data_IF_891454214375
#
_entry.id   IF_891454214375
#
_cell.length_a   1.000
_cell.length_b   1.000
_cell.length_c   1.000
_cell.angle_alpha   90.00
_cell.angle_beta   90.00
_cell.angle_gamma   90.00
#
_symmetry.space_group_name_H-M   'P 1'
#
loop_
_entity.id
_entity.type
_entity.pdbx_description
1 polymer ?
#
# COMPACT_ATOMS: atom_id res chain seq x y z
N UNK A 1 23.76 -26.35 -22.97
CA UNK A 1 23.37 -27.02 -22.05
C UNK A 1 21.63 -27.38 -22.48
N UNK A 2 21.33 -28.32 -23.17
CA UNK A 2 19.44 -28.50 -23.60
C UNK A 2 18.99 -28.83 -22.24
N UNK A 3 18.19 -27.66 -21.73
CA UNK A 3 17.42 -28.02 -20.77
C UNK A 3 15.80 -29.20 -21.18
N UNK A 4 15.81 -30.29 -20.28
CA UNK A 4 14.78 -31.04 -20.86
C UNK A 4 13.41 -30.55 -20.26
N UNK A 5 12.41 -30.90 -21.62
CA UNK A 5 11.37 -30.69 -21.31
C UNK A 5 10.75 -31.15 -19.86
N UNK A 6 9.59 -30.10 -19.33
CA UNK A 6 9.03 -30.45 -18.42
C UNK A 6 10.11 -30.29 -16.68
N UNK A 7 11.23 -29.70 -16.89
CA UNK A 7 11.59 -29.22 -15.72
C UNK A 7 11.47 -27.98 -15.06
N UNK A 8 10.65 -26.80 -15.99
CA UNK A 8 10.05 -25.50 -15.24
C UNK A 8 9.15 -26.04 -14.10
N UNK A 9 9.84 -25.18 -12.72
CA UNK A 9 8.94 -25.55 -11.86
C UNK A 9 7.20 -24.51 -12.67
N UNK A 10 6.24 -25.20 -12.16
CA UNK A 10 4.99 -25.02 -11.99
C UNK A 10 4.56 -23.94 -11.27
N UNK A 11 4.16 -23.03 -11.97
CA UNK A 11 3.74 -21.41 -11.86
C UNK A 11 3.10 -21.71 -10.03
N UNK A 12 3.54 -20.96 -9.12
CA UNK A 12 2.65 -20.66 -7.41
C UNK A 12 2.21 -19.75 -7.88
N UNK A 13 0.64 -20.40 -7.73
CA UNK A 13 -0.26 -19.24 -7.62
C UNK A 13 -0.69 -18.83 -5.91
N UNK A 14 -1.74 -17.88 -5.64
CA UNK A 14 -1.40 -17.15 -4.43
C UNK A 14 -1.95 -18.19 -3.41
N UNK A 15 -2.72 -18.97 -3.59
CA UNK A 15 -3.80 -19.46 -2.86
C UNK A 15 -2.69 -21.31 -2.22
N UNK A 16 -1.71 -21.34 -3.10
CA UNK A 16 -1.25 -22.70 -2.61
C UNK A 16 0.17 -22.12 -2.39
N UNK A 17 0.51 -21.09 -2.83
CA UNK A 17 2.02 -20.32 -1.77
C UNK A 17 1.71 -19.69 -0.65
N UNK A 18 0.39 -19.55 -0.39
CA UNK A 18 -0.21 -19.49 1.01
C UNK A 18 -0.65 -20.13 2.15
N UNK A 19 -0.68 -21.28 1.65
CA UNK A 19 -1.05 -22.82 2.40
C UNK A 19 0.84 -23.28 2.38
N UNK A 20 1.25 -24.20 1.34
CA UNK A 20 2.90 -23.96 1.44
C UNK A 20 3.48 -22.89 2.20
N UNK A 21 3.36 -22.36 2.78
CA UNK A 21 3.93 -21.51 3.63
C UNK A 21 3.10 -21.51 5.47
N UNK A 22 1.89 -22.51 5.49
CA UNK A 22 1.19 -22.87 6.35
C UNK A 22 0.41 -21.87 7.23
N UNK A 23 -0.01 -20.92 6.50
CA UNK A 23 -0.72 -19.21 6.72
C UNK A 23 -2.27 -19.62 7.31
N UNK A 24 -2.99 -18.99 8.45
CA UNK A 24 -4.16 -19.66 9.06
C UNK A 24 -5.24 -19.74 7.88
N UNK A 25 -5.94 -20.45 7.76
CA UNK A 25 -6.64 -20.77 6.73
C UNK A 25 -7.88 -19.52 6.38
N UNK A 26 -7.98 -18.63 7.60
CA UNK A 26 -8.98 -18.11 7.44
C UNK A 26 -8.32 -16.83 7.10
N UNK A 27 -6.99 -16.48 7.52
CA UNK A 27 -5.93 -15.23 6.86
C UNK A 27 -6.18 -15.54 5.65
N UNK A 28 -5.47 -16.85 5.13
CA UNK A 28 -5.96 -16.83 3.37
C UNK A 28 -6.94 -16.73 3.09
N UNK A 29 -8.04 -17.18 3.48
CA UNK A 29 -9.29 -17.01 2.28
C UNK A 29 -9.51 -15.15 2.60
N UNK A 30 -9.55 -14.42 3.43
CA UNK A 30 -9.27 -12.92 3.37
C UNK A 30 -8.52 -12.16 2.47
N UNK A 31 -7.34 -13.02 2.09
CA UNK A 31 -6.01 -12.47 1.51
C UNK A 31 -6.80 -12.46 -0.07
N UNK A 32 -7.44 -14.00 -0.10
CA UNK A 32 -7.73 -14.18 -1.20
C UNK A 32 -9.25 -13.51 -2.14
N UNK A 33 -9.51 -13.02 -0.96
CA UNK A 33 -11.06 -12.14 -1.34
C UNK A 33 -10.78 -10.75 -1.49
N UNK A 34 -9.24 -10.81 -1.24
CA UNK A 34 -9.26 -9.18 -1.94
C UNK A 34 -8.11 -9.38 -3.23
N UNK A 35 -7.34 -10.60 -3.43
CA UNK A 35 -7.10 -11.31 -4.43
C UNK A 35 -8.44 -10.81 -5.85
N UNK A 36 -9.20 -11.29 -5.56
CA UNK A 36 -10.57 -11.41 -6.20
C UNK A 36 -11.45 -9.94 -6.70
N UNK A 37 -11.79 -10.02 -5.38
CA UNK A 37 -11.93 -7.85 -5.45
C UNK A 37 -11.06 -7.46 -6.28
N UNK A 38 -9.42 -7.29 -6.06
CA UNK A 38 -8.76 -6.93 -7.62
C UNK A 38 -8.97 -6.93 -9.02
N UNK A 39 -9.57 -8.10 -9.27
CA UNK A 39 -9.76 -8.80 -11.16
C UNK A 39 -11.49 -7.25 -11.42
N UNK A 40 -12.64 -7.04 -10.40
CA UNK A 40 -13.17 -6.25 -10.79
C UNK A 40 -12.38 -4.59 -10.97
N UNK A 41 -12.08 -4.50 -9.39
CA UNK A 41 -11.33 -3.11 -9.53
C UNK A 41 -10.33 -2.53 -10.90
N UNK A 42 -9.60 -3.60 -10.97
CA UNK A 42 -8.97 -3.47 -12.61
C UNK A 42 -9.51 -3.62 -13.85
N UNK A 43 -10.57 -4.24 -13.90
CA UNK A 43 -11.84 -4.33 -15.13
C UNK A 43 -12.04 -2.93 -15.10
N UNK A 44 -12.94 -3.08 -14.11
CA UNK A 44 -13.40 -1.15 -14.25
C UNK A 44 -12.60 -0.59 -14.44
N UNK A 45 -11.71 0.15 -13.92
CA UNK A 45 -10.48 1.13 -14.42
C UNK A 45 -10.42 0.75 -15.82
N UNK A 46 -9.84 -0.65 -16.95
CA UNK A 46 -9.77 -0.37 -18.07
C UNK A 46 -10.55 -0.26 -18.80
N UNK A 47 -11.95 -0.56 -18.53
CA UNK A 47 -12.73 -0.25 -19.56
C UNK A 47 -14.03 0.73 -19.22
N UNK A 48 -13.31 1.38 -18.28
CA UNK A 48 -14.34 2.51 -18.01
C UNK A 48 -16.09 2.11 -17.52
N UNK A 49 -16.13 0.62 -17.51
CA UNK A 49 -17.20 -0.01 -17.16
C UNK A 49 -17.84 0.01 -15.44
N UNK A 50 -18.54 1.36 -15.07
CA UNK A 50 -18.47 1.20 -13.22
C UNK A 50 -20.04 1.20 -13.60
N UNK A 51 -20.69 -0.33 -13.92
CA UNK A 51 -21.85 -1.09 -13.51
C UNK A 51 -23.36 0.29 -14.25
N UNK A 52 -24.17 -0.18 -13.58
CA UNK A 52 -25.30 0.57 -13.41
C UNK A 52 -25.38 1.61 -12.49
N UNK A 53 -24.27 2.48 -12.18
CA UNK A 53 -24.23 4.20 -12.31
C UNK A 53 -24.34 4.91 -13.37
N UNK A 54 -25.92 4.81 -13.93
CA UNK A 54 -26.51 5.02 -15.15
C UNK A 54 -25.70 6.73 -15.64
N UNK A 55 -25.36 7.03 -17.09
CA UNK A 55 -25.34 8.26 -17.55
C UNK A 55 -25.04 9.48 -16.56
N UNK A 56 -23.50 9.60 -17.20
CA UNK A 56 -23.10 11.05 -16.98
C UNK A 56 -22.19 11.56 -17.76
N UNK A 57 -21.69 12.85 -18.43
CA UNK A 57 -20.58 13.29 -18.77
C UNK A 57 -20.12 14.44 -18.19
N UNK A 58 -18.93 14.54 -18.15
CA UNK A 58 -18.06 15.66 -17.80
C UNK A 58 -17.32 15.63 -16.50
N UNK A 59 -16.06 14.90 -16.80
CA UNK A 59 -14.74 14.93 -16.00
C UNK A 59 -15.24 15.41 -14.39
N UNK A 60 -14.49 13.94 -13.55
CA UNK A 60 -14.57 14.70 -12.09
C UNK A 60 -15.87 13.03 -11.60
N UNK A 61 -16.72 13.27 -12.07
CA UNK A 61 -17.67 12.00 -11.78
C UNK A 61 -17.00 11.20 -11.96
N UNK A 62 -16.66 9.95 -13.21
CA UNK A 62 -16.04 9.38 -13.07
C UNK A 62 -15.19 8.83 -11.96
N UNK A 63 -14.04 10.08 -11.51
CA UNK A 63 -12.96 9.56 -10.60
C UNK A 63 -14.11 9.22 -9.30
N UNK A 64 -14.59 9.96 -8.89
CA UNK A 64 -15.78 9.49 -7.49
C UNK A 64 -16.43 8.37 -8.05
N UNK A 65 -17.15 7.79 -8.65
CA UNK A 65 -18.01 6.84 -9.03
C UNK A 65 -16.94 5.32 -9.24
N UNK A 66 -15.77 5.61 -9.46
CA UNK A 66 -14.52 4.17 -9.95
C UNK A 66 -14.51 4.04 -8.53
N UNK A 67 -14.11 4.99 -7.25
CA UNK A 67 -13.72 4.99 -6.14
C UNK A 67 -14.80 4.05 -4.71
N UNK A 68 -16.58 4.82 -5.36
CA UNK A 68 -17.17 4.03 -4.64
C UNK A 68 -17.54 2.59 -5.21
N UNK A 69 -17.25 2.63 -6.38
CA UNK A 69 -17.46 0.95 -7.12
C UNK A 69 -16.31 0.27 -6.42
N UNK A 70 -15.40 0.77 -6.19
CA UNK A 70 -13.90 -0.19 -5.40
C UNK A 70 -14.48 -0.38 -4.42
N UNK A 71 -14.62 0.58 -3.46
CA UNK A 71 -15.21 0.30 -2.01
C UNK A 71 -15.98 -0.88 -1.96
N UNK A 72 -17.06 -0.25 -2.65
CA UNK A 72 -17.97 -1.41 -2.65
C UNK A 72 -17.76 -2.77 -3.35
N UNK A 73 -17.20 -3.31 -4.22
CA UNK A 73 -16.05 -4.32 -4.53
C UNK A 73 -15.11 -4.78 -3.10
N UNK A 74 -14.78 -4.60 -2.60
CA UNK A 74 -13.96 -4.31 -1.67
C UNK A 74 -15.14 -4.94 -0.27
N UNK A 75 -15.42 -4.49 0.25
CA UNK A 75 -16.42 -4.19 1.13
C UNK A 75 -17.69 -5.56 1.16
N UNK A 76 -17.95 -5.97 -0.03
CA UNK A 76 -18.79 -7.08 -0.28
C UNK A 76 -18.10 -8.44 -0.21
N UNK A 77 -16.86 -8.08 -0.65
CA UNK A 77 -15.83 -9.91 -0.80
C UNK A 77 -15.53 -9.57 0.59
N UNK A 78 -15.10 -8.84 1.54
CA UNK A 78 -14.62 -8.99 2.30
C UNK A 78 -15.56 -9.55 3.60
N UNK A 79 -17.12 -9.00 3.37
CA UNK A 79 -18.09 -9.16 4.05
C UNK A 79 -18.53 -10.64 3.80
N UNK A 80 -18.34 -11.32 2.43
CA UNK A 80 -18.58 -12.68 1.95
C UNK A 80 -17.52 -13.65 2.73
N UNK A 81 -16.23 -13.28 2.97
CA UNK A 81 -15.06 -13.97 3.48
C UNK A 81 -15.81 -14.82 5.11
N UNK A 82 -16.96 -14.29 5.90
CA UNK A 82 -17.61 -14.68 6.99
C UNK A 82 -16.49 -14.43 7.78
N UNK A 83 -15.51 -13.73 8.02
CA UNK A 83 -14.22 -14.28 8.98
C UNK A 83 -13.60 -12.79 9.23
N UNK A 84 -14.61 -11.38 8.66
CA UNK A 84 -14.42 -10.07 8.97
C UNK A 84 -15.24 -9.69 10.33
N UNK A 85 -14.82 -8.93 10.97
CA UNK A 85 -15.48 -8.33 12.41
C UNK A 85 -15.81 -7.02 11.77
N UNK A 86 -15.03 -6.38 11.89
CA UNK A 86 -14.83 -4.79 11.14
C UNK A 86 -13.92 -4.49 10.32
N UNK A 87 -14.56 -3.77 9.35
CA UNK A 87 -13.97 -2.78 8.44
C UNK A 87 -14.17 -1.17 8.70
N UNK A 88 -12.78 -0.29 8.71
CA UNK A 88 -13.09 1.24 8.05
C UNK A 88 -11.99 1.04 6.71
N UNK A 89 -12.83 1.94 6.36
CA UNK A 89 -12.48 2.09 4.76
C UNK A 89 -12.16 3.92 4.71
N UNK A 90 -10.91 4.36 3.79
CA UNK A 90 -10.99 5.71 3.14
C UNK A 90 -12.12 6.37 2.77
N UNK A 91 -12.81 5.61 2.14
CA UNK A 91 -14.65 6.35 2.23
C UNK A 91 -15.35 6.63 2.61
N UNK A 92 -15.21 6.09 3.99
CA UNK A 92 -16.38 5.96 4.79
C UNK A 92 -15.75 6.96 6.00
N UNK A 93 -16.49 7.64 6.88
CA UNK A 93 -16.23 8.31 8.54
C UNK A 93 -16.60 7.31 9.46
N UNK A 94 -16.81 6.54 9.46
CA UNK A 94 -17.34 5.24 10.39
C UNK A 94 -16.87 3.88 10.16
N UNK A 95 -16.94 3.21 11.89
CA UNK A 95 -16.23 2.03 11.70
C UNK A 95 -17.22 1.27 11.26
N UNK A 96 -16.99 0.04 10.33
CA UNK A 96 -18.44 -1.18 9.98
C UNK A 96 -18.33 -2.02 10.79
N UNK A 97 -19.20 -2.22 11.77
CA UNK A 97 -18.87 -3.28 12.37
C UNK A 97 -19.97 -4.39 11.33
N UNK A 98 -19.30 -5.69 11.22
CA UNK A 98 -19.57 -6.81 10.40
C UNK A 98 -20.28 -8.20 11.18
N UNK A 99 -19.45 -8.72 11.93
CA UNK A 99 -19.86 -9.89 12.29
C UNK A 99 -19.13 -9.61 13.98
N UNK A 100 -19.70 -9.69 14.99
CA UNK A 100 -19.20 -9.71 15.98
C UNK A 100 -17.95 -10.90 16.40
N UNK A 101 -18.51 -12.32 15.59
CA UNK A 101 -17.42 -13.27 16.08
C UNK A 101 -16.54 -13.54 14.90
N UNK A 102 -16.33 -12.21 14.25
CA UNK A 102 -15.35 -12.55 12.83
C UNK A 102 -13.56 -12.65 13.63
N UNK A 103 -12.88 -12.80 13.31
CA UNK A 103 -11.41 -12.76 13.76
C UNK A 103 -10.54 -11.57 13.31
N UNK A 104 -10.67 -11.02 12.15
CA UNK A 104 -9.93 -10.20 11.85
C UNK A 104 -10.80 -8.55 11.29
N UNK A 105 -9.99 -7.61 11.53
CA UNK A 105 -10.38 -5.99 11.60
C UNK A 105 -9.46 -6.07 10.12
N UNK A 106 -10.18 -4.88 9.37
CA UNK A 106 -9.60 -4.92 7.93
C UNK A 106 -9.72 -3.31 7.92
N UNK A 107 -8.55 -2.58 7.71
CA UNK A 107 -8.09 -0.89 7.06
C UNK A 107 -7.99 -1.19 5.70
N UNK A 108 -8.62 0.12 4.63
CA UNK A 108 -8.47 -0.08 3.08
C UNK A 108 -8.65 1.01 2.62
N UNK A 109 -7.62 1.49 1.54
CA UNK A 109 -7.62 2.74 0.59
C UNK A 109 -8.14 1.92 -0.76
N UNK A 110 -9.24 1.75 -0.77
CA UNK A 110 -9.90 0.99 -2.20
C UNK A 110 -9.48 1.24 -3.58
N UNK A 111 -9.09 3.15 -3.61
CA UNK A 111 -8.15 3.35 -5.05
C UNK A 111 -7.13 4.16 -4.48
N UNK A 112 -5.97 4.11 -4.02
CA UNK A 112 -5.18 5.48 -3.98
C UNK A 112 -4.46 5.92 -5.35
N UNK A 113 -4.93 6.78 -5.71
CA UNK A 113 -4.37 7.88 -6.50
C UNK A 113 -5.26 7.97 -7.42
N UNK A 114 -6.21 7.62 -7.16
CA UNK A 114 -7.87 7.88 -7.98
C UNK A 114 -7.78 9.43 -9.02
N UNK A 115 -7.13 10.26 -8.76
CA UNK A 115 -6.87 11.28 -9.52
C UNK A 115 -5.65 11.22 -10.64
N UNK A 116 -5.32 10.25 -10.53
CA UNK A 116 -4.31 9.61 -11.91
C UNK A 116 -4.73 8.45 -12.78
N UNK A 117 -5.60 8.32 -12.77
CA UNK A 117 -7.06 7.55 -13.86
C UNK A 117 -7.20 8.15 -14.67
N UNK A 118 -7.65 8.96 -14.67
CA UNK A 118 -7.90 9.97 -15.77
C UNK A 118 -6.65 10.33 -17.18
N UNK A 119 -5.31 10.35 -16.13
CA UNK A 119 -4.25 10.90 -17.29
C UNK A 119 -2.80 9.24 -17.03
N UNK A 120 -4.24 8.38 -17.22
CA UNK A 120 -3.84 6.87 -17.36
C UNK A 120 -2.41 6.29 -17.00
N UNK A 121 -2.19 6.88 -15.31
CA UNK A 121 -1.50 7.02 -14.33
C UNK A 121 -1.45 5.61 -13.71
N UNK A 122 -0.39 4.65 -13.02
CA UNK A 122 -0.43 3.69 -12.21
C UNK A 122 -1.07 4.55 -10.66
N UNK A 123 -2.54 3.56 -10.08
CA UNK A 123 -2.84 3.19 -9.18
C UNK A 123 -3.05 2.37 -8.53
N UNK A 124 -3.59 2.01 -7.57
CA UNK A 124 -3.48 1.01 -6.43
C UNK A 124 -4.91 0.76 -5.23
N UNK A 125 -4.91 -0.63 -4.41
CA UNK A 125 -5.51 -1.03 -3.51
C UNK A 125 -4.25 -0.89 -1.82
N UNK A 126 -4.73 -0.60 -0.92
CA UNK A 126 -3.86 -0.51 -0.08
C UNK A 126 -4.60 -1.36 0.79
N UNK A 127 -4.50 -2.46 1.97
CA UNK A 127 -5.28 -3.68 2.74
C UNK A 127 -4.60 -3.59 4.19
N UNK A 128 -4.71 -3.11 5.28
CA UNK A 128 -4.20 -3.59 6.36
C UNK A 128 -5.31 -4.98 6.91
N UNK A 129 -4.35 -5.71 7.91
CA UNK A 129 -5.17 -6.87 8.61
C UNK A 129 -4.80 -6.53 10.02
N UNK A 130 -5.73 -6.69 10.86
CA UNK A 130 -5.21 -6.71 12.38
C UNK A 130 -6.30 -8.02 13.28
N UNK A 131 -5.62 -8.48 14.14
CA UNK A 131 -6.68 -9.87 14.30
C UNK A 131 -7.54 -8.94 15.21
N UNK A 132 -8.66 -9.75 15.95
CA UNK A 132 -9.78 -9.06 16.47
C UNK A 132 -11.53 -8.00 15.70
N UNK A 133 -11.77 -7.49 16.53
CA UNK A 133 -12.86 -6.69 16.32
C UNK A 133 -12.49 -4.61 16.32
N UNK A 134 -11.13 -4.72 16.53
CA UNK A 134 -10.51 -3.23 16.51
C UNK A 134 -9.24 -3.22 15.52
N UNK A 135 -10.08 -2.08 14.65
CA UNK A 135 -9.16 -1.20 13.98
C UNK A 135 -8.43 -0.54 14.20
N UNK A 136 -8.67 0.70 14.98
CA UNK A 136 -7.80 1.47 16.19
C UNK A 136 -6.56 0.42 17.06
N UNK A 137 -5.24 -0.50 16.42
CA UNK A 137 -4.53 -0.39 16.98
C UNK A 137 -3.03 0.16 15.68
N UNK A 138 -2.24 0.00 16.99
CA UNK A 138 -0.64 0.07 16.54
C UNK A 138 -0.45 -0.65 15.19
N UNK A 139 0.14 0.22 14.17
CA UNK A 139 -0.08 -0.59 12.56
C UNK A 139 1.42 -2.05 13.23
N UNK A 140 2.14 -2.53 14.30
CA UNK A 140 3.27 -3.56 14.43
C UNK A 140 1.90 -4.87 15.16
N UNK A 141 0.54 -4.35 14.94
CA UNK A 141 -0.17 -5.96 15.38
C UNK A 141 -0.51 -5.91 14.55
N UNK A 142 -0.52 -5.74 13.08
CA UNK A 142 -1.22 -6.53 11.81
C UNK A 142 -0.18 -7.56 12.14
N UNK A 143 -1.11 -8.48 11.41
CA UNK A 143 -1.50 -9.95 10.70
C UNK A 143 -0.85 -9.58 9.33
N UNK A 144 -1.46 -8.85 8.98
CA UNK A 144 -0.71 -9.11 7.21
C UNK A 144 -1.07 -7.49 7.00
N UNK A 145 -0.70 -7.30 5.65
CA UNK A 145 -0.73 -5.85 5.24
C UNK A 145 -0.34 -6.58 3.43
N UNK A 146 -1.45 -5.47 3.01
CA UNK A 146 -0.70 -6.31 1.14
C UNK A 146 -1.00 -4.68 0.67
N UNK A 147 -0.69 -4.32 -0.82
CA UNK A 147 -1.05 -3.05 -1.81
C UNK A 147 -1.10 -4.29 -3.59
N UNK A 148 -2.18 -3.74 -4.07
CA UNK A 148 -2.00 -4.14 -5.22
C UNK A 148 -2.00 -2.61 -6.05
N UNK A 149 -0.89 -3.01 -7.00
CA UNK A 149 -0.50 -2.11 -8.21
C UNK A 149 -1.16 -2.31 -9.55
N UNK A 150 -2.22 -1.49 -9.64
CA UNK A 150 -3.06 -1.12 -11.00
C UNK A 150 -1.97 -0.33 -12.40
N UNK A 151 -0.97 -1.14 -12.66
CA UNK A 151 -0.49 -0.11 -13.83
C UNK A 151 -0.42 -0.93 -14.92
N UNK A 152 0.91 -0.71 -15.52
CA UNK A 152 1.39 -2.00 -16.62
C UNK A 152 0.96 -2.68 -17.06
N UNK A 153 1.27 -3.43 -15.71
CA UNK A 153 1.14 -4.90 -15.08
C UNK A 153 0.13 -4.54 -13.69
N UNK A 154 -0.86 -5.39 -13.50
CA UNK A 154 -1.09 -5.53 -12.22
C UNK A 154 -0.56 -6.78 -11.30
N UNK A 155 -0.06 -6.04 -10.40
CA UNK A 155 0.99 -6.68 -9.13
C UNK A 155 -0.13 -7.04 -7.88
N UNK A 156 0.13 -7.71 -6.82
CA UNK A 156 -0.28 -7.51 -5.64
C UNK A 156 0.78 -7.99 -5.14
N UNK A 157 1.59 -7.28 -3.88
CA UNK A 157 2.35 -7.44 -2.84
C UNK A 157 1.80 -7.51 -1.97
N UNK A 158 2.02 -8.82 -0.68
CA UNK A 158 1.74 -9.01 0.65
C UNK A 158 2.94 -8.88 1.15
N UNK A 159 2.49 -8.70 2.74
CA UNK A 159 3.23 -10.09 4.08
C UNK A 159 2.67 -10.20 4.77
N UNK A 160 2.68 -11.48 5.68
CA UNK A 160 2.31 -11.85 6.59
C UNK A 160 2.73 -11.80 8.09
N UNK A 161 3.66 -11.05 8.30
CA UNK A 161 5.29 -11.01 8.68
C UNK A 161 6.20 -11.86 8.59
N UNK A 162 6.18 -12.47 7.37
CA UNK A 162 7.38 -13.74 6.85
C UNK A 162 8.18 -13.62 5.65
N UNK A 163 8.52 -12.05 5.80
CA UNK A 163 8.98 -11.48 4.52
C UNK A 163 7.87 -11.16 3.44
N UNK A 164 8.23 -10.69 2.34
CA UNK A 164 7.38 -9.60 1.17
C UNK A 164 7.59 -10.37 -0.19
N UNK A 165 6.39 -10.81 -0.35
CA UNK A 165 6.13 -11.48 -1.59
C UNK A 165 5.39 -10.58 -2.66
N UNK A 166 5.55 -10.71 -4.40
CA UNK A 166 5.12 -10.08 -5.29
C UNK A 166 4.74 -10.99 -6.02
N UNK A 167 3.52 -10.80 -6.52
CA UNK A 167 2.85 -11.61 -7.59
C UNK A 167 2.19 -10.75 -8.86
N UNK A 168 2.34 -11.69 -10.15
CA UNK A 168 1.39 -11.20 -11.27
C UNK A 168 0.57 -11.52 -11.45
N UNK A 169 -0.70 -10.26 -11.88
CA UNK A 169 -2.45 -10.93 -12.55
C UNK A 169 -1.09 -11.70 -13.68
N UNK A 170 -2.30 -12.69 -14.22
CA UNK A 170 -2.07 -13.33 -15.80
C UNK A 170 -3.23 -12.79 -16.47
N UNK A 171 -3.03 -13.66 -17.75
CA UNK A 171 -4.66 -12.88 -18.79
C UNK A 171 -5.64 -13.84 -18.38
N UNK A 172 -5.17 -14.59 -17.37
CA UNK A 172 -6.98 -15.34 -16.87
C UNK A 172 -7.46 -14.55 -15.78
N UNK A 173 -6.43 -13.37 -14.94
CA UNK A 173 -6.90 -12.58 -14.03
C UNK A 173 -6.19 -13.34 -12.42
N UNK A 174 -5.73 -14.41 -12.53
CA UNK A 174 -5.13 -15.11 -11.89
C UNK A 174 -3.48 -14.92 -11.43
N UNK A 175 -3.14 -14.88 -9.90
CA UNK A 175 -1.95 -14.03 -9.03
C UNK A 175 -1.07 -15.30 -9.47
N UNK A 176 0.20 -15.01 -10.41
CA UNK A 176 1.37 -15.80 -10.03
C UNK A 176 2.39 -15.55 -9.35
N UNK A 177 3.24 -15.61 -8.32
CA UNK A 177 4.29 -15.58 -7.92
C UNK A 177 5.51 -15.43 -8.78
N UNK A 178 6.13 -14.69 -8.58
CA UNK A 178 7.09 -13.17 -9.39
C UNK A 178 8.33 -13.52 -8.73
N UNK A 179 8.39 -13.04 -6.85
CA UNK A 179 9.52 -12.66 -6.29
C UNK A 179 9.30 -13.13 -5.15
N UNK A 180 9.95 -13.65 -3.99
CA UNK A 180 9.74 -13.91 -3.09
C UNK A 180 10.86 -13.34 -2.25
N UNK A 181 10.28 -13.25 -1.34
CA UNK A 181 11.50 -12.11 0.11
C UNK A 181 11.76 -11.28 -0.86
N UNK A 182 11.52 -10.10 -0.94
CA UNK A 182 11.88 -8.43 -1.51
C UNK A 182 12.61 -8.20 -0.49
N UNK A 183 13.89 -7.59 -0.77
CA UNK A 183 14.92 -7.18 0.23
C UNK A 183 15.02 -5.74 -0.13
N UNK A 184 14.95 -4.52 0.90
CA UNK A 184 15.84 -3.44 0.64
C UNK A 184 17.06 -3.16 1.18
N UNK A 185 18.17 -2.55 0.52
CA UNK A 185 19.22 -2.52 0.42
C UNK A 185 19.07 -1.28 1.85
N UNK A 186 20.26 -1.05 2.53
CA UNK A 186 20.26 -0.15 3.89
C UNK A 186 20.09 1.40 3.10
N UNK A 187 21.08 1.73 1.93
CA UNK A 187 20.54 3.06 1.21
C UNK A 187 20.53 3.21 -0.07
N UNK A 188 19.53 4.01 -0.44
CA UNK A 188 19.69 3.98 -2.35
C UNK A 188 19.89 5.19 -3.12
N UNK A 189 19.47 5.52 -3.96
CA UNK A 189 19.80 6.60 -5.37
C UNK A 189 18.60 6.83 -5.88
N UNK A 190 17.39 6.44 -5.11
CA UNK A 190 16.18 6.87 -5.69
C UNK A 190 15.36 7.76 -4.58
N UNK A 191 14.89 9.03 -4.83
CA UNK A 191 14.31 9.34 -4.14
C UNK A 191 12.73 9.93 -4.81
N UNK A 192 12.19 9.69 -3.83
CA UNK A 192 9.93 10.57 -4.30
C UNK A 192 9.39 11.58 -3.14
N UNK A 193 9.75 12.34 -3.44
CA UNK A 193 9.62 13.87 -2.59
C UNK A 193 7.85 14.24 -3.16
N UNK A 194 6.56 13.89 -2.07
CA UNK A 194 5.45 14.18 -2.23
C UNK A 194 5.30 15.49 -1.56
N UNK A 195 4.77 16.25 -1.76
CA UNK A 195 3.67 17.54 -1.07
C UNK A 195 4.89 18.74 -2.59
N UNK A 196 4.42 20.01 -1.87
CA UNK A 196 5.26 21.01 -2.70
C UNK A 196 6.08 21.19 -2.22
N UNK A 197 7.66 21.54 -2.56
CA UNK A 197 9.15 21.89 -2.21
C UNK A 197 8.88 22.91 -1.86
N UNK A 198 8.77 24.09 -2.40
CA UNK A 198 8.61 25.53 -1.54
C UNK A 198 7.66 25.61 0.12
N UNK A 199 6.95 24.42 0.27
CA UNK A 199 6.35 24.39 1.74
C UNK A 199 7.04 23.59 3.04
N UNK A 200 7.91 22.93 2.28
CA UNK A 200 9.30 21.99 3.36
C UNK A 200 10.06 22.85 4.49
N UNK A 201 9.80 22.28 5.18
CA UNK A 201 10.83 22.68 6.60
C UNK A 201 12.28 22.91 6.10
N UNK A 202 13.05 23.45 6.76
CA UNK A 202 14.82 23.83 6.40
C UNK A 202 14.92 22.35 6.89
N UNK A 203 15.08 21.60 7.53
CA UNK A 203 15.24 20.05 7.99
C UNK A 203 15.41 19.16 6.49
N UNK A 204 14.12 19.37 6.02
CA UNK A 204 13.28 18.28 4.97
C UNK A 204 13.89 18.94 3.75
N UNK A 205 14.40 20.39 3.64
CA UNK A 205 14.78 20.91 2.19
C UNK A 205 16.62 20.54 2.63
N UNK A 206 17.17 20.49 3.71
CA UNK A 206 18.55 20.38 4.19
C UNK A 206 18.47 18.49 3.42
N UNK A 207 17.82 17.45 3.77
CA UNK A 207 17.64 15.88 4.03
C UNK A 207 17.99 16.33 1.74
N UNK A 208 16.57 16.43 1.32
CA UNK A 208 16.76 16.65 0.29
C UNK A 208 18.07 16.78 -0.83
N UNK A 209 18.36 18.05 -0.09
CA UNK A 209 20.15 18.54 -0.95
C UNK A 209 20.68 17.80 -0.88
N UNK A 210 20.94 16.81 0.40
CA UNK A 210 22.04 15.77 0.54
C UNK A 210 21.86 14.36 -0.27
N UNK A 211 20.51 14.28 -0.80
CA UNK A 211 20.36 13.59 -2.02
C UNK A 211 20.62 13.65 -3.02
N UNK A 212 20.51 14.71 -3.58
CA UNK A 212 21.03 15.28 -4.23
C UNK A 212 22.13 15.42 -4.80
N UNK A 213 22.93 16.38 -3.66
CA UNK A 213 24.77 15.74 -4.36
C UNK A 213 25.25 14.73 -4.18
N UNK A 214 24.30 13.31 -2.90
CA UNK A 214 24.77 12.47 -3.24
C UNK A 214 24.28 11.50 -5.00
N UNK A 215 24.03 12.66 -5.44
CA UNK A 215 23.52 11.93 -7.14
C UNK A 215 22.20 10.97 -7.11
N UNK A 216 21.74 11.23 -6.21
CA UNK A 216 19.81 10.50 -5.88
C UNK A 216 19.31 10.50 -6.77
N UNK A 217 18.67 9.94 -7.95
CA UNK A 217 17.74 10.39 -8.83
C UNK A 217 15.87 10.69 -8.52
N UNK A 218 15.28 11.96 -8.43
CA UNK A 218 13.93 12.56 -8.54
C UNK A 218 13.39 11.18 -9.23
N UNK A 219 12.03 10.69 -8.59
CA UNK A 219 11.50 9.95 -9.02
C UNK A 219 10.05 9.83 -8.26
N UNK A 220 9.11 11.08 -9.01
CA UNK A 220 7.26 10.93 -8.44
C UNK A 220 6.74 11.28 -9.21
N UNK A 221 5.56 10.25 -9.29
CA UNK A 221 4.37 9.84 -10.23
C UNK A 221 3.28 10.49 -9.60
N UNK A 222 3.44 11.12 -8.05
CA UNK A 222 2.11 11.70 -7.51
C UNK A 222 1.21 10.58 -7.17
N UNK A 223 1.29 9.44 -6.85
CA UNK A 223 0.34 8.77 -6.48
C UNK A 223 1.32 7.74 -5.53
N UNK A 224 1.10 7.51 -4.13
CA UNK A 224 1.52 6.86 -3.10
C UNK A 224 2.19 5.09 -3.15
N UNK A 225 0.98 4.39 -3.69
CA UNK A 225 1.43 3.01 -4.09
C UNK A 225 2.34 3.04 -5.19
N UNK A 226 2.01 3.51 -6.53
CA UNK A 226 3.21 3.50 -7.21
C UNK A 226 4.76 3.86 -6.82
N UNK A 227 4.09 5.02 -6.22
CA UNK A 227 5.82 5.33 -6.24
C UNK A 227 6.52 4.50 -4.85
N UNK A 228 5.45 3.87 -3.82
CA UNK A 228 6.61 3.00 -2.80
C UNK A 228 6.58 1.71 -3.78
N UNK A 229 5.62 1.38 -4.54
CA UNK A 229 6.16 0.04 -5.09
C UNK A 229 7.50 -0.23 -6.34
N UNK A 230 7.82 1.17 -6.55
CA UNK A 230 9.12 1.48 -7.18
C UNK A 230 10.63 1.27 -6.78
N UNK A 231 10.11 1.86 -5.48
CA UNK A 231 11.04 1.86 -3.99
C UNK A 231 11.47 0.46 -3.43
N UNK A 232 10.14 -0.49 -3.27
CA UNK A 232 10.34 -1.44 -2.90
C UNK A 232 10.75 -2.97 -3.89
N UNK A 233 10.66 -2.84 -4.94
CA UNK A 233 10.82 -3.51 -6.17
C UNK A 233 12.52 -3.57 -6.65
N UNK A 234 12.70 -2.26 -6.58
CA UNK A 234 14.01 -1.93 -6.86
C UNK A 234 14.80 -2.25 -5.82
N UNK A 235 14.08 -2.20 -4.57
CA UNK A 235 14.90 -2.42 -2.95
C UNK A 235 15.61 -1.41 -2.87
N UNK A 236 15.93 -0.40 -3.27
CA UNK A 236 16.44 0.79 -2.71
C UNK A 236 16.15 1.99 -3.25
N UNK A 237 16.42 2.92 -1.69
CA UNK A 237 16.23 4.07 -2.33
C UNK A 237 14.91 4.70 -1.49
N UNK A 238 14.28 5.93 -1.20
CA UNK A 238 13.43 6.26 -0.12
C UNK A 238 12.29 7.32 -0.80
N UNK A 239 10.74 7.03 -0.39
CA UNK A 239 9.27 7.73 -0.45
C UNK A 239 9.37 8.73 0.50
N UNK A 240 9.08 9.81 0.66
CA UNK A 240 8.98 11.02 1.67
C UNK A 240 7.69 11.90 1.61
N UNK A 241 6.58 12.23 2.44
CA UNK A 241 5.53 13.20 2.83
C UNK A 241 6.06 13.56 3.57
N UNK A 242 6.60 14.56 4.15
CA UNK A 242 6.97 15.40 5.48
C UNK A 242 5.53 15.72 5.32
N UNK A 243 5.95 16.53 6.55
CA UNK A 243 4.68 17.31 6.83
C UNK A 243 5.57 18.83 6.37
N UNK A 244 4.18 19.73 6.15
CA UNK A 244 4.42 20.96 4.91
C UNK A 244 3.91 22.10 5.66
N UNK A 245 3.89 23.25 5.73
CA UNK A 245 3.46 24.80 5.66
C UNK A 245 2.28 24.44 5.52
N UNK A 246 1.25 24.72 6.27
CA UNK A 246 0.04 24.90 6.49
C UNK A 246 -0.68 23.35 6.67
N UNK A 247 0.20 22.20 6.70
CA UNK A 247 -0.35 21.09 6.76
C UNK A 247 0.11 20.28 7.62
N UNK A 248 0.49 20.45 8.66
CA UNK A 248 1.74 19.82 10.13
C UNK A 248 1.35 18.85 9.99
N UNK A 249 0.11 17.88 9.98
CA UNK A 249 -0.08 16.19 10.40
C UNK A 249 -0.04 15.90 8.75
N UNK A 250 0.66 16.07 7.91
CA UNK A 250 0.33 15.07 6.85
C UNK A 250 -0.63 15.18 6.20
N UNK A 251 -0.78 14.46 4.73
CA UNK A 251 -1.35 13.90 3.78
C UNK A 251 -2.25 12.74 4.24
N UNK A 252 -1.19 12.02 4.19
CA UNK A 252 -1.73 10.77 4.03
C UNK A 252 -2.31 9.67 5.39
N UNK A 253 -3.06 9.03 5.12
CA UNK A 253 -4.04 9.01 6.22
C UNK A 253 -3.24 7.17 7.01
N UNK A 254 -2.41 7.05 8.91
CA UNK A 254 -2.27 6.38 9.36
C UNK A 254 -2.87 4.90 9.31
N UNK A 255 -4.35 4.52 8.92
CA UNK A 255 -4.86 3.39 9.01
C UNK A 255 -4.52 2.77 7.40
N UNK A 256 -5.19 3.55 6.73
CA UNK A 256 -5.70 3.12 5.61
C UNK A 256 -4.20 2.65 4.75
N UNK A 257 -3.55 3.76 4.81
CA UNK A 257 -1.99 4.27 3.59
C UNK A 257 -0.69 4.07 4.86
N UNK A 258 -0.49 4.33 5.55
CA UNK A 258 0.57 5.05 6.11
C UNK A 258 0.82 3.08 7.05
N UNK A 259 0.24 2.64 7.84
CA UNK A 259 0.38 1.29 8.04
C UNK A 259 0.75 0.07 7.55
N UNK A 260 -0.41 -0.03 6.54
CA UNK A 260 0.20 -0.82 5.80
C UNK A 260 1.49 -0.69 5.02
N UNK A 261 1.82 0.06 4.14
CA UNK A 261 3.13 0.33 3.72
C UNK A 261 3.91 0.37 4.45
N UNK A 262 4.25 0.74 5.98
CA UNK A 262 5.17 0.69 6.93
C UNK A 262 5.46 -0.93 7.15
N UNK A 263 4.39 -1.82 7.26
CA UNK A 263 4.32 -3.15 7.16
C UNK A 263 5.15 -4.30 6.18
N UNK A 264 4.36 -3.05 5.02
CA UNK A 264 5.16 -4.21 4.00
C UNK A 264 7.13 -3.69 4.26
N UNK A 265 7.31 -2.27 4.00
CA UNK A 265 8.61 -2.17 3.95
C UNK A 265 9.10 -2.40 4.76
N UNK A 266 9.11 -2.66 6.64
CA UNK A 266 9.83 -3.05 7.33
C UNK A 266 9.98 -4.47 6.91
N UNK A 267 8.90 -5.13 7.05
CA UNK A 267 8.87 -6.98 6.32
C UNK A 267 10.63 -6.75 5.27
N UNK A 268 10.15 -5.98 4.56
CA UNK A 268 11.38 -6.30 3.01
C UNK A 268 13.06 -5.60 3.96
N UNK A 269 12.81 -5.21 5.43
CA UNK A 269 14.33 -4.72 5.86
C UNK A 269 14.65 -3.25 5.65
N UNK A 270 13.42 -2.16 5.18
CA UNK A 270 13.46 -0.95 5.56
C UNK A 270 12.98 -0.24 6.26
N UNK A 271 12.69 0.59 6.24
CA UNK A 271 11.83 1.40 7.69
C UNK A 271 10.76 2.60 7.53
N UNK A 272 9.89 2.59 8.52
CA UNK A 272 8.72 3.90 7.90
C UNK A 272 8.81 4.91 9.33
N UNK A 273 8.95 6.11 9.18
CA UNK A 273 8.95 7.01 10.20
C UNK A 273 8.20 8.44 10.16
N UNK A 274 7.74 8.98 10.75
CA UNK A 274 7.28 10.22 10.88
C UNK A 274 8.00 11.50 10.86
N UNK A 275 9.52 10.90 11.14
CA UNK A 275 10.33 11.76 11.06
C UNK A 275 11.23 11.74 12.71
N UNK A 276 10.14 11.58 13.69
CA UNK A 276 10.25 11.80 15.40
C UNK A 276 10.10 10.38 15.84
N UNK A 277 9.15 9.38 15.06
CA UNK A 277 8.75 8.38 15.45
C UNK A 277 8.36 7.10 14.42
N UNK A 278 8.44 6.17 14.60
CA UNK A 278 8.61 4.90 13.90
C UNK A 278 6.78 4.83 13.69
N UNK A 279 6.07 4.60 12.06
CA UNK A 279 5.40 4.65 11.43
C UNK A 279 4.62 3.46 12.36
N UNK A 280 4.70 2.44 12.84
CA UNK A 280 4.01 1.56 13.30
C UNK A 280 3.59 1.46 15.06
N UNK A 281 4.07 2.37 15.35
CA UNK A 281 4.52 2.48 16.76
C UNK A 281 3.76 3.83 17.53
N UNK A 282 2.92 4.36 16.28
CA UNK A 282 2.02 5.50 16.48
C UNK A 282 0.64 4.61 17.05
N UNK A 283 0.27 4.95 18.08
CA UNK A 283 -1.08 5.03 18.40
C UNK A 283 -2.05 5.45 17.62
N UNK A 284 -2.86 4.61 17.30
CA UNK A 284 -3.86 5.83 16.52
C UNK A 284 -5.28 6.01 17.63
N UNK A 285 -5.61 7.27 17.38
CA UNK A 285 -6.09 8.78 17.74
C UNK A 285 -7.47 8.30 17.18
N UNK A 286 -7.78 7.88 15.91
CA UNK A 286 -9.24 7.89 15.32
C UNK A 286 -8.74 7.59 13.81
N UNK A 287 -9.96 7.48 12.97
CA UNK A 287 -9.41 6.25 11.91
C UNK A 287 -9.31 7.63 10.32
N UNK A 288 -8.88 8.67 11.15
CA UNK A 288 -8.68 9.99 9.61
C UNK A 288 -7.77 10.72 10.79
N UNK A 289 -6.86 10.06 11.35
CA UNK A 289 -5.31 10.80 11.77
C UNK A 289 -4.41 10.30 10.34
N UNK A 290 -4.12 11.60 10.09
CA UNK A 290 -2.57 11.80 9.16
C UNK A 290 -1.37 11.83 9.76
N UNK A 291 -0.40 11.22 9.27
CA UNK A 291 0.86 11.81 9.47
C UNK A 291 1.93 12.15 8.33
N UNK A 292 2.61 12.72 8.93
CA UNK A 292 3.59 12.64 7.55
C UNK A 292 4.60 11.06 7.71
N UNK A 293 5.43 10.92 6.35
CA UNK A 293 6.59 9.64 6.15
C UNK A 293 7.57 10.02 5.60
N UNK A 294 8.65 9.37 6.26
CA UNK A 294 9.86 8.62 5.49
C UNK A 294 9.93 7.14 5.21
N UNK A 295 9.70 6.53 4.10
CA UNK A 295 9.73 5.27 3.94
C UNK A 295 10.57 4.83 3.10
N UNK A 296 11.10 3.96 3.14
CA UNK A 296 12.26 3.06 2.55
C UNK A 296 13.59 2.35 2.78
N UNK A 297 14.98 2.85 2.32
CA UNK A 297 15.60 1.91 2.65
C UNK A 297 16.28 2.86 4.51
N UNK A 298 16.66 2.06 5.28
CA UNK A 298 16.74 1.95 6.66
C UNK A 298 17.50 3.37 6.79
N UNK A 299 18.77 3.62 6.09
CA UNK A 299 20.22 4.80 6.40
C UNK A 299 19.43 5.26 5.97
N UNK A 300 18.47 5.78 4.61
CA UNK A 300 17.77 7.14 4.39
C UNK A 300 16.90 8.18 5.29
N UNK A 301 15.80 6.89 5.76
CA UNK A 301 14.84 7.05 7.12
C UNK A 301 15.59 7.66 8.09
N UNK A 302 16.92 7.09 8.87
CA UNK A 302 17.55 7.75 9.77
C UNK A 302 18.48 8.40 9.28
N UNK A 303 18.54 9.25 8.25
CA UNK A 303 19.06 10.17 7.69
C UNK A 303 18.31 11.36 7.91
N UNK A 304 16.88 11.52 7.08
CA UNK A 304 16.07 11.71 7.09
C UNK A 304 15.11 13.00 8.56
N UNK A 305 15.13 11.45 9.55
CA UNK A 305 15.10 11.85 10.98
C UNK A 305 16.47 12.76 11.85
N UNK A 306 17.32 12.57 11.23
CA UNK A 306 19.16 13.25 11.69
C UNK A 306 18.36 14.76 11.38
N UNK A 307 17.75 14.86 10.25
CA UNK A 307 17.90 16.56 9.83
C UNK A 307 16.73 17.05 10.43
N UNK A 308 15.70 16.69 10.53
CA UNK A 308 14.57 16.47 11.12
C UNK A 308 14.39 17.30 12.37
N UNK A 309 15.21 16.06 13.20
CA UNK A 309 15.68 16.82 14.44
C UNK A 309 16.21 18.00 14.82
N UNK A 310 17.64 17.99 13.87
CA UNK A 310 18.20 19.01 13.84
C UNK A 310 18.01 20.33 13.36
N UNK A 311 17.11 20.56 12.64
CA UNK A 311 16.95 21.78 11.48
C UNK A 311 15.16 21.75 11.28
N UNK A 312 14.24 21.07 12.07
CA UNK A 312 12.54 20.77 12.05
C UNK A 312 12.16 20.67 13.26
#
# INVERSE_FOLDING_TARGET
>A
MVREPGTTPFQVDLRRHLREHEEDRDLTRVICEIATASRYVINAIRTGDLGVAGTSNLYGEEQLALDVLSDRILRKRLIHSGVISTIASEETDEIINVNLNGKYSITYDPLDGSSLVDVNLAVGTIIGIYRGDNVLQRGRNMVAAMYILYGPRCTLVYSTGSGVHEFAMNSLMEYTLIQEHVKMQPAGTIYSPGGQRNKYSPGVEKFISSLEVKGSKLRYSGGFVPDINQVLIKGQGIFMYPHLEGAPNGKLRLLYELNPMAFIMEQAGGAASNGRERILDIEPEGIDQRSPVFIGSREDVAMAEKFIAEFG
#
